data_IF_232628813875
#
_entry.id   IF_232628813875
#
_cell.length_a   1.000
_cell.length_b   1.000
_cell.length_c   1.000
_cell.angle_alpha   90.00
_cell.angle_beta   90.00
_cell.angle_gamma   90.00
#
_symmetry.space_group_name_H-M   'P 1'
#
loop_
_entity.id
_entity.type
_entity.pdbx_description
1 polymer ?
#
# COMPACT_ATOMS: atom_id res chain seq x y z
N UNK A 1 -43.31 -28.35 43.14
CA UNK A 1 -43.55 -27.70 41.79
C UNK A 1 -43.04 -26.35 41.41
N UNK A 2 -43.19 -25.62 42.77
CA UNK A 2 -43.45 -24.06 42.54
C UNK A 2 -41.78 -23.76 42.03
N UNK A 3 -40.90 -24.31 43.33
CA UNK A 3 -39.41 -24.25 43.29
C UNK A 3 -38.51 -24.51 42.25
N UNK A 4 -38.84 -25.82 41.29
CA UNK A 4 -38.15 -26.37 40.14
C UNK A 4 -38.30 -25.20 39.40
N UNK A 5 -39.84 -24.58 38.98
CA UNK A 5 -40.14 -23.48 38.09
C UNK A 5 -39.48 -22.16 37.92
N UNK A 6 -38.98 -22.00 39.25
CA UNK A 6 -38.63 -20.65 39.56
C UNK A 6 -36.83 -20.95 39.35
N UNK A 7 -36.47 -22.00 39.42
CA UNK A 7 -34.79 -22.33 39.04
C UNK A 7 -34.34 -22.28 37.47
N UNK A 8 -35.86 -23.02 36.85
CA UNK A 8 -35.75 -22.89 35.67
C UNK A 8 -35.37 -21.50 35.03
N UNK A 9 -36.56 -21.01 35.28
CA UNK A 9 -36.89 -19.76 34.64
C UNK A 9 -35.51 -18.38 35.05
N UNK A 10 -34.98 -18.78 36.51
CA UNK A 10 -33.58 -18.31 36.61
C UNK A 10 -32.58 -18.78 35.64
N UNK A 11 -32.39 -20.07 35.19
CA UNK A 11 -31.43 -20.30 34.00
C UNK A 11 -31.72 -19.82 33.14
N UNK A 12 -32.70 -19.78 32.50
CA UNK A 12 -33.58 -19.05 31.34
C UNK A 12 -33.36 -18.22 31.06
N UNK A 13 -33.44 -17.36 32.11
CA UNK A 13 -33.37 -15.79 32.43
C UNK A 13 -31.60 -15.74 31.96
N UNK A 14 -31.31 -15.95 32.89
CA UNK A 14 -28.93 -15.87 33.10
C UNK A 14 -28.41 -16.57 31.85
N UNK A 15 -28.90 -17.18 30.98
CA UNK A 15 -28.65 -17.54 30.21
C UNK A 15 -29.28 -16.47 28.90
N UNK A 16 -30.38 -16.39 28.61
CA UNK A 16 -30.67 -15.19 27.55
C UNK A 16 -29.63 -14.10 28.35
N UNK A 17 -29.72 -13.53 29.31
CA UNK A 17 -28.94 -12.50 29.61
C UNK A 17 -26.99 -12.64 29.76
N UNK A 18 -26.82 -13.71 29.22
CA UNK A 18 -25.84 -14.35 29.10
C UNK A 18 -25.58 -14.18 27.53
N UNK A 19 -26.33 -14.78 26.64
CA UNK A 19 -26.17 -14.67 25.29
C UNK A 19 -26.62 -13.25 24.93
N UNK A 20 -27.26 -12.53 25.57
CA UNK A 20 -27.72 -11.08 25.09
C UNK A 20 -26.57 -10.22 25.50
N UNK A 21 -25.54 -10.48 26.95
CA UNK A 21 -24.18 -9.57 26.73
C UNK A 21 -22.84 -10.20 26.24
N UNK A 22 -22.93 -11.94 25.75
CA UNK A 22 -22.34 -12.42 24.47
C UNK A 22 -22.45 -11.56 23.64
N UNK A 23 -23.79 -11.91 23.05
CA UNK A 23 -24.13 -11.07 21.73
C UNK A 23 -24.95 -9.67 22.26
N UNK A 24 -24.43 -9.03 22.79
CA UNK A 24 -24.15 -7.42 22.99
C UNK A 24 -23.52 -6.96 21.77
N UNK A 25 -24.09 -6.92 20.22
CA UNK A 25 -24.43 -5.89 19.40
C UNK A 25 -24.47 -4.86 19.77
N UNK A 26 -23.18 -3.60 20.07
CA UNK A 26 -23.05 -2.94 20.70
C UNK A 26 -24.48 -2.11 19.99
N UNK A 27 -25.20 -1.58 20.55
CA UNK A 27 -26.60 -0.90 20.10
C UNK A 27 -25.97 0.44 20.10
N UNK A 28 -25.71 0.98 19.60
CA UNK A 28 -25.26 2.67 19.56
C UNK A 28 -23.27 2.72 18.56
N UNK A 29 -23.74 3.47 17.27
CA UNK A 29 -22.59 3.42 16.48
C UNK A 29 -22.54 2.49 15.56
N UNK A 30 -22.47 2.89 14.81
CA UNK A 30 -22.19 1.84 12.82
C UNK A 30 -20.74 1.04 13.80
N UNK A 31 -20.88 -0.33 13.66
CA UNK A 31 -19.65 -1.44 13.89
C UNK A 31 -18.22 -0.64 13.38
N UNK A 32 -17.51 0.36 13.40
CA UNK A 32 -16.20 0.70 12.81
C UNK A 32 -15.66 -0.48 11.89
N UNK A 33 -15.92 -0.14 10.51
CA UNK A 33 -15.09 -0.86 9.69
C UNK A 33 -14.42 -0.24 8.81
N UNK A 34 -12.84 0.01 8.53
CA UNK A 34 -12.18 0.88 7.58
C UNK A 34 -11.03 -0.05 7.26
N UNK A 35 -10.89 -0.42 5.73
CA UNK A 35 -9.11 -0.66 4.82
C UNK A 35 -8.49 0.43 6.20
N UNK A 36 -7.11 0.24 6.34
CA UNK A 36 -6.22 0.95 6.59
C UNK A 36 -5.48 1.01 5.23
N UNK A 37 -5.46 2.59 4.64
CA UNK A 37 -5.22 2.75 2.95
C UNK A 37 -3.66 2.53 2.88
N UNK A 38 -3.56 1.69 2.05
CA UNK A 38 -2.49 1.90 1.36
C UNK A 38 -2.14 1.75 -0.34
N UNK A 39 -1.21 2.85 -0.37
CA UNK A 39 -0.92 3.09 -2.14
C UNK A 39 0.13 1.69 -2.58
N UNK A 40 0.08 1.31 -4.18
CA UNK A 40 0.39 0.53 -4.20
C UNK A 40 0.75 0.52 -6.04
N UNK A 41 1.96 0.71 -6.50
CA UNK A 41 2.39 0.77 -7.60
C UNK A 41 3.28 -0.69 -8.03
N UNK A 42 2.40 -1.84 -8.23
CA UNK A 42 2.62 -2.79 -8.81
C UNK A 42 2.83 -3.18 -10.62
N UNK A 43 4.44 -3.27 -10.67
CA UNK A 43 4.90 -3.70 -11.99
C UNK A 43 4.43 -5.12 -12.24
N UNK A 44 4.21 -6.00 -13.12
CA UNK A 44 3.89 -7.07 -13.63
C UNK A 44 4.30 -7.83 -14.96
N UNK A 45 5.25 -8.89 -15.09
CA UNK A 45 5.61 -9.33 -16.10
C UNK A 45 4.63 -10.37 -16.75
N UNK A 46 3.35 -10.46 -17.83
CA UNK A 46 2.57 -11.13 -18.26
C UNK A 46 3.00 -11.94 -19.55
N UNK A 47 4.53 -12.95 -19.25
CA UNK A 47 4.83 -14.07 -20.19
C UNK A 47 3.75 -15.38 -19.48
N UNK A 48 2.92 -14.89 -18.21
CA UNK A 48 2.21 -15.59 -17.87
C UNK A 48 0.44 -15.13 -18.12
N UNK A 49 -0.47 -15.11 -18.85
CA UNK A 49 -1.82 -14.82 -19.07
C UNK A 49 -2.74 -14.87 -17.80
N UNK A 50 -2.59 -15.42 -16.73
CA UNK A 50 -3.37 -16.24 -15.85
C UNK A 50 -2.57 -15.89 -14.15
N UNK A 51 -1.70 -15.09 -14.61
CA UNK A 51 -0.71 -14.90 -13.35
C UNK A 51 -1.66 -13.36 -12.84
N UNK A 52 -1.87 -13.42 -11.51
CA UNK A 52 -2.56 -12.84 -10.33
C UNK A 52 -1.77 -12.15 -9.27
N UNK A 53 -1.86 -10.99 -9.08
CA UNK A 53 -1.12 -10.07 -7.77
C UNK A 53 -1.81 -10.11 -6.84
N UNK A 54 -1.37 -10.62 -5.73
CA UNK A 54 -2.15 -10.58 -4.52
C UNK A 54 -1.51 -9.26 -3.74
N UNK A 55 -2.77 -8.77 -3.54
CA UNK A 55 -3.10 -7.13 -2.83
C UNK A 55 -2.90 -7.44 -1.13
N UNK A 56 -2.13 -6.77 -0.82
CA UNK A 56 -2.64 -7.20 1.09
C UNK A 56 -2.92 -6.50 1.81
N UNK A 57 -4.31 -6.34 1.95
CA UNK A 57 -4.71 -5.47 2.12
C UNK A 57 -4.99 -5.51 4.08
N UNK A 58 -4.97 -4.70 4.75
CA UNK A 58 -5.95 -4.90 6.36
C UNK A 58 -6.68 -3.63 6.48
N UNK A 59 -8.00 -4.85 6.88
CA UNK A 59 -9.37 -4.64 7.54
C UNK A 59 -9.34 -4.20 8.83
N UNK A 60 -9.63 -3.17 9.54
CA UNK A 60 -10.06 -2.90 10.69
C UNK A 60 -11.54 -2.82 11.18
N UNK A 61 -11.53 -3.65 11.78
CA UNK A 61 -13.23 -4.25 12.37
C UNK A 61 -13.05 -3.90 13.78
N UNK A 62 -14.76 -3.26 14.26
CA UNK A 62 -14.69 -2.88 15.39
C UNK A 62 -15.88 -4.64 16.00
N UNK A 63 -15.64 -5.90 15.29
CA UNK A 63 -16.80 -7.03 15.45
C UNK A 63 -16.06 -8.16 15.21
N UNK A 64 -15.74 -9.29 15.90
CA UNK A 64 -15.13 -10.32 15.26
C UNK A 64 -15.94 -11.21 14.51
N UNK A 65 -15.50 -11.92 13.84
CA UNK A 65 -16.43 -12.57 12.53
C UNK A 65 -17.57 -11.81 11.88
N UNK A 66 -17.03 -10.54 11.81
CA UNK A 66 -18.34 -9.45 10.86
C UNK A 66 -18.34 -10.60 9.20
N UNK A 67 -19.48 -9.89 8.77
CA UNK A 67 -20.20 -10.27 7.46
C UNK A 67 -19.19 -10.03 6.01
N UNK A 68 -17.85 -8.79 6.65
CA UNK A 68 -16.94 -8.65 5.91
C UNK A 68 -15.75 -9.84 6.05
N UNK A 69 -15.85 -10.57 6.90
CA UNK A 69 -14.57 -11.71 7.10
C UNK A 69 -14.76 -12.79 6.37
N UNK A 70 -16.00 -13.08 6.18
CA UNK A 70 -16.39 -14.27 5.55
C UNK A 70 -16.56 -14.10 4.15
N UNK A 71 -15.56 -14.44 3.02
CA UNK A 71 -15.27 -13.93 1.93
C UNK A 71 -16.65 -15.23 0.98
N UNK A 72 -17.15 -16.19 1.91
CA UNK A 72 -18.44 -16.66 0.89
C UNK A 72 -19.89 -16.20 1.00
N UNK A 73 -19.65 -15.05 1.45
CA UNK A 73 -20.87 -13.88 1.85
C UNK A 73 -20.97 -13.01 0.78
N UNK A 74 -20.05 -12.59 -0.07
CA UNK A 74 -20.03 -11.76 -1.10
C UNK A 74 -19.21 -11.82 -2.18
N UNK A 75 -19.37 -10.49 -3.15
CA UNK A 75 -18.39 -10.92 -4.12
C UNK A 75 -17.81 -8.88 -4.11
N UNK A 76 -16.44 -9.09 -4.69
CA UNK A 76 -15.10 -8.19 -4.22
C UNK A 76 -14.96 -8.08 -6.08
N UNK A 77 -15.18 -6.40 -5.92
CA UNK A 77 -14.85 -5.44 -7.29
C UNK A 77 -13.70 -4.19 -6.50
N UNK A 78 -12.61 -4.31 -7.64
CA UNK A 78 -11.84 -2.73 -6.86
C UNK A 78 -12.25 -1.31 -7.96
N UNK A 79 -12.74 -0.49 -8.12
CA UNK A 79 -13.98 0.79 -8.26
C UNK A 79 -12.88 1.86 -7.58
N UNK A 80 -12.70 2.98 -9.13
CA UNK A 80 -12.36 4.08 -9.04
C UNK A 80 -13.39 5.01 -8.93
N UNK A 81 -13.39 6.22 -7.52
CA UNK A 81 -14.96 6.72 -8.15
C UNK A 81 -14.87 8.06 -9.53
N UNK A 82 -13.48 8.28 -10.04
CA UNK A 82 -13.69 8.53 -11.09
C UNK A 82 -13.79 7.88 -12.88
N UNK A 83 -13.64 6.31 -12.32
CA UNK A 83 -14.01 5.34 -13.42
C UNK A 83 -15.07 4.76 -12.96
N UNK A 84 -16.27 4.61 -14.34
CA UNK A 84 -16.94 3.82 -14.42
C UNK A 84 -17.08 2.35 -14.54
N UNK A 85 -16.15 1.56 -14.88
CA UNK A 85 -16.16 0.40 -14.56
C UNK A 85 -14.73 -0.08 -13.72
N UNK A 86 -14.93 -1.16 -12.82
CA UNK A 86 -14.65 -1.88 -12.04
C UNK A 86 -14.19 -2.97 -12.07
N UNK A 87 -12.35 -3.40 -11.65
CA UNK A 87 -12.31 -4.95 -12.03
C UNK A 87 -12.67 -5.88 -10.98
N UNK A 88 -12.85 -7.16 -11.79
CA UNK A 88 -13.86 -8.02 -10.44
C UNK A 88 -12.35 -8.84 -9.91
N UNK A 89 -12.15 -8.72 -8.41
CA UNK A 89 -11.19 -9.43 -7.46
C UNK A 89 -11.61 -10.98 -7.14
N UNK A 90 -10.54 -11.57 -6.49
CA UNK A 90 -11.28 -12.89 -5.55
C UNK A 90 -10.41 -12.18 -4.47
N UNK A 91 -10.92 -12.40 -3.15
CA UNK A 91 -10.43 -12.63 -2.14
C UNK A 91 -10.11 -14.27 -1.68
N UNK A 92 -8.93 -14.42 -1.52
CA UNK A 92 -8.39 -15.46 -1.71
C UNK A 92 -7.86 -16.02 -0.46
N UNK A 93 -7.61 -14.57 0.42
CA UNK A 93 -7.44 -15.26 2.46
C UNK A 93 -8.01 -13.96 3.10
N UNK A 94 -8.79 -14.32 3.93
CA UNK A 94 -9.00 -13.32 5.17
C UNK A 94 -8.55 -13.94 6.27
N UNK A 95 -7.47 -13.34 7.35
CA UNK A 95 -7.01 -14.21 8.68
C UNK A 95 -7.02 -13.11 9.20
N UNK A 96 -7.50 -13.37 10.59
CA UNK A 96 -7.23 -12.60 12.00
C UNK A 96 -6.15 -12.54 12.48
N UNK A 97 -5.42 -11.51 12.40
CA UNK A 97 -3.71 -10.85 12.60
C UNK A 97 -3.60 -10.17 13.61
N UNK A 98 -4.27 -10.21 14.83
CA UNK A 98 -4.13 -9.33 15.60
C UNK A 98 -5.80 -8.42 16.08
N UNK A 99 -5.45 -8.27 17.75
CA UNK A 99 -6.69 -6.98 18.07
C UNK A 99 -5.45 -5.76 18.62
N UNK A 100 -6.49 -4.73 18.32
CA UNK A 100 -5.80 -3.43 19.69
C UNK A 100 -6.84 -2.62 20.52
N UNK A 101 -6.45 -1.84 21.43
CA UNK A 101 -7.33 -1.28 22.17
C UNK A 101 -7.67 0.31 21.94
N UNK A 102 -8.77 0.85 21.42
CA UNK A 102 -8.88 1.81 20.73
C UNK A 102 -10.15 2.95 21.61
N UNK A 103 -9.60 3.58 22.80
CA UNK A 103 -10.16 3.96 23.75
C UNK A 103 -11.53 3.29 24.41
N UNK A 104 -11.07 2.17 24.73
CA UNK A 104 -11.38 1.07 25.80
C UNK A 104 -12.66 0.16 24.79
N UNK A 105 -12.48 0.25 23.18
CA UNK A 105 -13.14 -0.81 22.19
C UNK A 105 -12.22 -1.85 21.96
N UNK A 106 -12.47 -2.81 21.08
CA UNK A 106 -11.38 -3.43 20.64
C UNK A 106 -11.98 -3.27 18.95
N UNK A 107 -10.41 -3.77 18.52
CA UNK A 107 -10.58 -3.33 16.79
C UNK A 107 -9.55 -4.70 16.89
N UNK A 108 -10.18 -5.80 15.54
CA UNK A 108 -9.43 -7.00 15.23
C UNK A 108 -9.19 -6.05 13.90
N UNK A 109 -8.02 -7.34 13.62
CA UNK A 109 -7.30 -6.87 12.63
C UNK A 109 -7.00 -7.66 11.59
N UNK A 110 -7.49 -7.50 10.45
CA UNK A 110 -7.81 -8.90 9.55
C UNK A 110 -6.84 -8.34 8.54
N UNK A 111 -5.65 -9.38 7.90
CA UNK A 111 -5.50 -9.37 6.42
C UNK A 111 -5.91 -10.01 5.33
N UNK A 112 -6.28 -8.88 4.22
CA UNK A 112 -7.00 -9.40 3.29
C UNK A 112 -6.32 -9.39 2.27
N UNK A 113 -6.22 -10.42 1.58
CA UNK A 113 -5.42 -11.20 0.51
C UNK A 113 -6.39 -10.56 -0.77
N UNK A 114 -6.39 -9.94 -1.58
CA UNK A 114 -7.19 -9.24 -2.80
C UNK A 114 -6.20 -9.82 -4.09
N UNK A 115 -6.96 -10.68 -4.46
CA UNK A 115 -6.04 -11.00 -6.12
C UNK A 115 -6.52 -10.34 -7.23
N UNK A 116 -5.86 -9.51 -7.77
CA UNK A 116 -5.78 -8.99 -9.03
C UNK A 116 -5.42 -9.35 -10.27
N UNK A 117 -6.61 -9.43 -11.37
CA UNK A 117 -5.69 -10.20 -12.72
C UNK A 117 -5.15 -9.18 -13.54
N UNK A 118 -4.20 -9.98 -13.73
CA UNK A 118 -3.01 -8.50 -14.86
C UNK A 118 -3.36 -9.00 -16.03
N UNK A 119 -4.70 -8.24 -16.56
CA UNK A 119 -5.30 -8.37 -17.82
C UNK A 119 -5.20 -6.69 -18.35
N UNK A 120 -4.64 -5.53 -17.89
CA UNK A 120 -4.08 -4.26 -18.41
C UNK A 120 -3.82 -3.34 -17.48
N UNK A 121 -3.29 -2.11 -17.97
CA UNK A 121 -2.39 -0.83 -17.53
C UNK A 121 -3.36 -0.35 -17.01
N UNK A 122 -4.05 0.35 -15.71
CA UNK A 122 -4.79 0.62 -14.63
C UNK A 122 -4.08 1.86 -13.96
N UNK A 123 -4.28 2.46 -13.72
CA UNK A 123 -4.34 3.34 -12.25
C UNK A 123 -5.26 4.48 -11.70
N UNK A 124 -5.91 3.94 -10.45
CA UNK A 124 -7.03 4.07 -9.87
C UNK A 124 -6.26 5.16 -8.48
N UNK A 125 -6.76 6.49 -8.75
CA UNK A 125 -6.88 7.08 -7.59
C UNK A 125 -8.00 7.00 -6.71
N UNK A 126 -8.03 7.09 -5.20
CA UNK A 126 -9.00 6.70 -4.57
C UNK A 126 -9.71 5.84 -4.80
N UNK A 127 -9.05 4.34 -4.79
CA UNK A 127 -9.70 3.16 -5.00
C UNK A 127 -10.12 2.62 -4.18
N UNK A 128 -11.40 1.87 -4.27
CA UNK A 128 -12.44 1.75 -2.87
C UNK A 128 -12.38 0.18 -3.46
N UNK A 129 -12.49 -0.64 -2.74
CA UNK A 129 -13.25 -2.34 -2.54
C UNK A 129 -14.38 -1.93 -2.47
N UNK A 130 -15.21 -2.54 -3.41
CA UNK A 130 -16.83 -2.70 -3.20
C UNK A 130 -16.86 -4.21 -3.10
N UNK A 131 -17.51 -4.25 -1.66
CA UNK A 131 -18.08 -5.28 -1.32
C UNK A 131 -19.86 -5.55 -1.24
N UNK A 132 -20.12 -6.47 -2.27
CA UNK A 132 -21.78 -7.10 -3.21
C UNK A 132 -22.15 -8.28 -2.54
N UNK A 133 -23.05 -7.95 -0.81
CA UNK A 133 -23.32 -9.10 -0.33
C UNK A 133 -24.88 -9.86 -0.70
N UNK A 134 -24.59 -11.07 -0.65
CA UNK A 134 -25.68 -11.98 -0.84
C UNK A 134 -27.25 -11.49 -0.83
N UNK A 135 -27.35 -10.68 0.44
CA UNK A 135 -28.52 -10.62 0.82
C UNK A 135 -28.90 -9.07 -0.21
N UNK A 136 -28.16 -8.42 -1.26
CA UNK A 136 -28.44 -7.81 -2.07
C UNK A 136 -27.72 -6.40 -1.62
N UNK A 137 -27.27 -6.21 -0.03
CA UNK A 137 -26.47 -4.96 0.19
C UNK A 137 -24.99 -5.10 -0.74
N UNK A 138 -24.75 -3.63 -0.43
CA UNK A 138 -23.58 -3.71 -0.65
C UNK A 138 -22.54 -2.61 -0.09
N UNK A 139 -21.04 -2.55 0.30
CA UNK A 139 -20.42 -1.16 0.92
C UNK A 139 -18.92 -0.97 -0.19
N UNK A 140 -18.91 0.67 -0.20
CA UNK A 140 -17.88 0.53 -0.73
C UNK A 140 -16.58 1.33 0.41
N UNK A 141 -15.39 0.60 0.33
CA UNK A 141 -14.59 1.25 1.70
C UNK A 141 -13.15 1.44 0.62
N UNK A 142 -13.09 2.84 1.21
CA UNK A 142 -11.29 3.41 0.80
C UNK A 142 -10.14 2.13 0.80
N UNK A 143 -9.64 2.06 0.10
CA UNK A 143 -8.28 1.31 0.43
C UNK A 143 -7.00 2.01 0.21
N UNK A 144 -7.30 3.27 -0.75
CA UNK A 144 -5.83 3.41 -1.42
C UNK A 144 -5.65 4.01 -2.33
N UNK A 145 -4.46 4.07 -3.15
CA UNK A 145 -4.46 4.37 -4.40
C UNK A 145 -3.40 3.31 -4.97
N UNK A 146 -3.61 2.66 -6.57
CA UNK A 146 -3.28 1.34 -7.04
C UNK A 146 -3.03 1.97 -8.61
N UNK A 147 -1.77 1.36 -8.66
CA UNK A 147 -1.43 1.80 -10.19
C UNK A 147 -1.01 0.37 -10.31
N UNK A 148 -1.61 -0.40 -11.59
CA UNK A 148 -0.49 -1.52 -12.11
C UNK A 148 -0.09 -1.25 -13.60
N UNK A 149 1.24 -1.24 -13.70
CA UNK A 149 2.24 -1.37 -14.78
C UNK A 149 2.62 -2.47 -15.45
N UNK A 150 1.94 -2.77 -16.77
CA UNK A 150 2.40 -3.86 -17.32
C UNK A 150 3.16 -2.91 -18.46
N UNK A 151 4.48 -4.09 -18.53
CA UNK A 151 5.54 -3.74 -19.25
C UNK A 151 6.03 -4.47 -20.56
N UNK A 152 5.29 -4.02 -21.87
CA UNK A 152 5.68 -4.83 -22.83
C UNK A 152 7.10 -5.79 -23.02
N UNK A 153 7.31 -6.92 -23.50
CA UNK A 153 8.35 -7.88 -23.75
C UNK A 153 9.54 -7.29 -24.47
N UNK A 154 9.36 -6.40 -25.15
CA UNK A 154 10.02 -5.61 -25.75
C UNK A 154 10.66 -4.15 -24.86
N UNK A 155 10.76 -4.58 -23.76
CA UNK A 155 11.46 -3.55 -22.69
C UNK A 155 12.68 -3.86 -22.55
N UNK A 156 13.62 -3.02 -22.95
CA UNK A 156 15.16 -3.57 -23.53
C UNK A 156 15.83 -2.97 -21.94
N UNK A 157 16.28 -4.16 -21.30
CA UNK A 157 17.03 -3.53 -19.95
C UNK A 157 18.77 -3.60 -20.15
N UNK A 158 18.96 -3.54 -21.87
CA UNK A 158 20.30 -3.68 -22.15
C UNK A 158 21.68 -2.78 -21.21
N UNK A 159 21.18 -1.68 -21.44
CA UNK A 159 22.25 -0.77 -20.65
C UNK A 159 22.40 -0.81 -18.76
N UNK A 160 21.22 -1.00 -18.37
CA UNK A 160 21.18 -0.94 -16.86
C UNK A 160 20.07 -2.26 -16.12
N UNK A 161 21.55 -2.11 -15.18
CA UNK A 161 21.11 -3.30 -14.09
C UNK A 161 20.90 -3.08 -12.76
N UNK A 162 19.40 -3.31 -12.65
CA UNK A 162 19.45 -3.34 -10.67
C UNK A 162 20.08 -4.55 -9.98
N UNK A 163 21.14 -3.71 -9.60
CA UNK A 163 21.59 -4.57 -8.41
C UNK A 163 20.96 -4.51 -7.09
N UNK A 164 20.32 -4.12 -6.25
CA UNK A 164 19.91 -3.66 -5.26
C UNK A 164 18.88 -2.59 -5.30
N UNK A 165 18.13 -2.19 -4.52
CA UNK A 165 16.97 -1.37 -4.28
C UNK A 165 16.68 -1.61 -2.03
N UNK A 166 17.05 -0.24 -1.56
CA UNK A 166 17.14 0.28 -0.69
C UNK A 166 15.74 1.72 -0.11
N UNK A 167 14.36 1.54 0.16
CA UNK A 167 13.01 1.82 0.95
C UNK A 167 13.38 2.63 1.87
N UNK A 168 13.19 4.63 1.93
CA UNK A 168 14.18 5.13 2.95
C UNK A 168 12.34 5.39 3.86
N UNK A 169 12.46 5.28 5.09
CA UNK A 169 11.01 4.88 5.22
C UNK A 169 11.01 5.78 6.32
N UNK A 170 10.21 6.69 7.04
CA UNK A 170 10.04 7.60 7.95
C UNK A 170 9.19 6.43 9.17
N UNK A 171 10.44 6.01 9.96
CA UNK A 171 10.60 5.47 11.29
C UNK A 171 8.50 5.28 11.87
N UNK A 172 8.45 6.58 12.58
CA UNK A 172 7.15 6.95 13.01
C UNK A 172 6.11 6.00 12.32
N UNK A 173 5.54 7.19 11.20
CA UNK A 173 4.51 6.88 9.98
C UNK A 173 4.82 5.92 9.15
N UNK A 174 5.55 5.08 9.00
CA UNK A 174 5.72 4.00 8.01
C UNK A 174 5.68 4.47 6.94
N UNK A 175 5.86 5.70 6.20
CA UNK A 175 5.90 6.58 5.01
C UNK A 175 7.26 6.14 4.49
N UNK A 176 7.20 5.77 3.10
CA UNK A 176 8.12 6.12 2.04
C UNK A 176 8.30 6.79 1.47
N UNK A 177 9.36 7.73 1.97
CA UNK A 177 10.11 9.17 1.92
C UNK A 177 11.15 9.04 0.81
N UNK A 178 12.04 8.36 0.24
CA UNK A 178 12.64 7.81 -0.89
C UNK A 178 12.53 6.84 -1.34
N UNK A 179 13.50 6.25 -2.22
CA UNK A 179 13.43 5.23 -3.15
C UNK A 179 15.30 5.70 -3.38
N UNK A 180 15.90 4.57 -2.56
CA UNK A 180 17.67 4.34 -3.12
C UNK A 180 17.63 3.13 -3.83
N UNK A 181 18.49 3.27 -5.13
CA UNK A 181 18.45 2.24 -5.93
C UNK A 181 19.66 2.44 -6.62
N UNK A 182 20.67 0.59 -6.45
CA UNK A 182 21.81 0.82 -7.07
C UNK A 182 21.86 0.14 -8.44
N UNK A 183 22.68 0.33 -9.31
CA UNK A 183 22.44 -0.18 -10.57
C UNK A 183 23.84 -0.08 -11.38
N UNK A 184 23.85 -1.20 -11.83
CA UNK A 184 25.31 -1.46 -12.90
C UNK A 184 24.65 -0.96 -14.34
N UNK A 185 25.71 0.22 -14.91
CA UNK A 185 25.39 0.72 -16.03
C UNK A 185 26.25 -0.05 -16.81
N UNK A 186 25.95 -0.50 -18.13
CA UNK A 186 26.81 -0.79 -18.95
C UNK A 186 27.67 0.23 -19.91
N UNK A 187 26.82 1.50 -19.81
CA UNK A 187 27.73 2.65 -20.41
C UNK A 187 27.41 3.70 -19.84
N UNK A 188 27.57 5.16 -20.32
CA UNK A 188 26.97 6.06 -19.80
C UNK A 188 25.66 6.52 -20.60
N UNK A 189 24.72 7.25 -19.29
CA UNK A 189 22.94 7.08 -19.80
C UNK A 189 22.86 8.33 -18.86
N UNK A 190 21.73 9.14 -19.31
CA UNK A 190 21.15 10.13 -18.72
C UNK A 190 19.75 9.76 -18.38
N UNK A 191 19.30 9.81 -17.15
CA UNK A 191 17.88 9.46 -16.15
C UNK A 191 17.02 10.71 -16.59
N UNK A 192 15.66 10.73 -16.96
CA UNK A 192 15.00 11.21 -17.67
C UNK A 192 13.53 11.67 -16.37
N UNK A 193 12.93 10.64 -16.22
CA UNK A 193 11.91 10.05 -15.41
C UNK A 193 11.67 9.36 -14.53
N UNK A 194 11.19 9.14 -13.34
CA UNK A 194 10.46 7.22 -12.71
C UNK A 194 8.96 7.53 -12.78
N UNK A 195 8.35 6.89 -13.40
CA UNK A 195 7.20 7.02 -13.68
C UNK A 195 6.40 5.61 -12.97
N UNK A 196 6.10 5.85 -11.43
CA UNK A 196 5.24 4.82 -10.65
C UNK A 196 3.40 5.38 -10.36
N UNK A 197 3.24 5.68 -11.39
CA UNK A 197 1.82 5.80 -11.65
C UNK A 197 0.67 6.51 -10.47
N UNK A 198 1.41 5.99 -9.42
CA UNK A 198 0.59 6.78 -8.35
C UNK A 198 0.68 8.49 -8.27
N UNK A 199 -1.16 8.69 -8.39
CA UNK A 199 -1.00 10.59 -8.82
C UNK A 199 -1.19 11.22 -7.26
N UNK A 200 -0.97 11.03 -6.13
CA UNK A 200 -0.50 11.78 -5.07
C UNK A 200 0.92 11.60 -4.59
N UNK A 201 1.70 11.28 -5.28
CA UNK A 201 3.08 10.85 -5.32
C UNK A 201 3.78 11.64 -6.26
N UNK A 202 4.84 12.18 -6.09
CA UNK A 202 5.61 12.54 -7.19
C UNK A 202 7.31 12.39 -6.42
N UNK A 203 7.97 13.25 -7.05
CA UNK A 203 9.60 13.42 -6.81
C UNK A 203 10.20 14.68 -6.55
N UNK A 204 10.90 14.91 -5.57
CA UNK A 204 11.54 15.81 -5.18
C UNK A 204 12.97 16.22 -6.28
N UNK A 205 12.61 16.85 -7.74
CA UNK A 205 13.66 16.81 -8.44
C UNK A 205 14.95 17.49 -8.06
N UNK A 206 15.02 18.58 -7.54
CA UNK A 206 16.17 18.94 -7.14
C UNK A 206 16.79 18.57 -6.15
N UNK A 207 16.45 17.68 -5.30
CA UNK A 207 17.01 16.60 -4.29
C UNK A 207 17.28 15.21 -4.68
N UNK A 208 17.46 14.79 -6.14
CA UNK A 208 17.48 13.54 -6.79
C UNK A 208 19.65 13.58 -6.79
N UNK A 209 19.86 12.58 -6.27
CA UNK A 209 21.55 12.53 -6.20
C UNK A 209 21.65 11.23 -7.16
N UNK A 210 23.19 11.25 -7.54
CA UNK A 210 23.71 10.28 -7.98
C UNK A 210 25.08 10.24 -7.88
N UNK A 211 25.81 9.03 -6.90
CA UNK A 211 26.82 8.71 -6.27
C UNK A 211 27.48 7.43 -7.05
N UNK A 212 28.84 7.58 -7.29
CA UNK A 212 29.65 6.70 -8.20
C UNK A 212 30.37 5.95 -6.85
N UNK A 213 29.21 5.18 -6.41
CA UNK A 213 29.51 4.09 -5.29
C UNK A 213 28.73 3.08 -4.70
N UNK A 214 28.74 2.41 -3.69
CA UNK A 214 28.18 1.07 -3.54
C UNK A 214 26.84 1.32 -2.43
N UNK A 215 25.91 0.91 -2.35
CA UNK A 215 24.56 1.07 -1.46
C UNK A 215 25.26 0.69 0.04
N UNK A 216 26.28 -0.17 -0.03
CA UNK A 216 26.95 -0.36 1.16
C UNK A 216 27.18 0.52 1.90
N UNK A 217 27.31 1.51 1.82
CA UNK A 217 28.38 2.50 1.85
C UNK A 217 27.33 3.46 2.66
N UNK A 218 25.42 3.39 2.45
CA UNK A 218 24.36 4.31 2.80
C UNK A 218 23.73 3.36 3.72
N UNK A 219 24.16 1.73 4.20
CA UNK A 219 23.36 1.15 4.67
C UNK A 219 23.34 1.51 5.87
N UNK A 220 24.66 1.51 7.19
CA UNK A 220 24.75 1.99 7.48
C UNK A 220 24.30 3.34 8.48
N UNK A 221 24.20 4.61 7.65
CA UNK A 221 23.64 5.37 8.19
C UNK A 221 22.22 5.27 7.72
N UNK A 222 21.83 4.23 7.65
CA UNK A 222 19.88 4.20 6.67
C UNK A 222 19.17 3.66 8.71
N UNK A 223 20.69 2.55 8.87
CA UNK A 223 20.15 2.15 9.80
C UNK A 223 20.18 2.70 11.64
N UNK A 224 21.34 3.30 11.33
CA UNK A 224 21.32 4.42 12.28
C UNK A 224 20.58 5.49 12.40
N UNK A 225 19.35 5.78 11.30
CA UNK A 225 18.84 6.91 10.81
C UNK A 225 19.72 8.88 10.93
N UNK A 226 20.65 8.11 10.31
CA UNK A 226 21.69 9.87 10.05
C UNK A 226 21.81 9.64 8.59
N UNK A 227 21.21 9.11 7.80
CA UNK A 227 21.14 9.68 6.16
C UNK A 227 20.77 10.94 5.88
N UNK A 228 19.93 11.33 7.31
CA UNK A 228 19.83 13.05 6.62
C UNK A 228 20.78 14.16 6.97
N UNK A 229 22.66 13.76 7.30
CA UNK A 229 23.65 14.38 7.16
C UNK A 229 24.28 14.18 6.01
N UNK A 230 24.18 13.04 5.17
CA UNK A 230 24.28 12.98 3.86
C UNK A 230 23.36 13.52 2.83
N UNK A 231 22.21 13.77 3.21
CA UNK A 231 20.71 13.91 1.86
C UNK A 231 19.49 14.26 3.22
N UNK A 232 19.88 16.14 3.08
CA UNK A 232 18.84 16.80 3.76
C UNK A 232 17.52 16.66 3.75
N UNK A 233 16.88 16.14 4.95
CA UNK A 233 15.22 15.71 5.23
C UNK A 233 15.04 14.62 3.95
N UNK A 234 15.70 14.08 4.07
CA UNK A 234 15.46 12.30 2.93
C UNK A 234 14.12 11.85 4.02
N UNK A 235 14.24 11.96 5.55
CA UNK A 235 13.19 11.34 5.99
C UNK A 235 11.70 11.81 6.21
N UNK A 236 11.66 12.83 5.44
CA UNK A 236 10.38 13.72 5.43
C UNK A 236 9.42 14.06 3.70
N UNK A 237 7.99 13.58 4.06
CA UNK A 237 8.01 13.33 2.75
C UNK A 237 7.29 14.93 2.71
N UNK A 238 7.92 15.93 2.34
CA UNK A 238 7.11 17.22 1.70
C UNK A 238 6.28 17.70 0.70
N UNK A 239 5.09 17.65 1.23
CA UNK A 239 3.66 18.45 0.94
C UNK A 239 3.88 19.39 -0.45
N UNK A 240 3.76 18.97 -1.66
CA UNK A 240 3.91 20.30 -3.21
C UNK A 240 2.39 20.18 -3.42
N UNK A 241 2.64 20.99 -4.33
CA UNK A 241 0.80 21.46 -5.30
C UNK A 241 1.02 20.47 -6.62
N UNK A 242 1.69 19.99 -7.28
CA UNK A 242 2.11 19.50 -8.21
C UNK A 242 2.83 18.36 -8.55
N UNK A 243 2.35 17.20 -9.16
CA UNK A 243 3.26 15.66 -8.99
C UNK A 243 4.12 16.03 -10.33
N UNK A 244 5.56 15.86 -9.85
CA UNK A 244 6.49 16.00 -10.56
C UNK A 244 7.09 14.48 -10.50
N UNK A 245 7.58 13.81 -11.88
CA UNK A 245 8.15 12.41 -11.98
C UNK A 245 9.77 12.71 -12.62
N UNK A 246 10.10 13.74 -12.99
CA UNK A 246 11.52 14.18 -13.67
C UNK A 246 12.15 13.44 -12.27
N UNK A 247 13.44 13.37 -13.30
CA UNK A 247 14.74 12.84 -12.27
C UNK A 247 15.99 14.17 -12.34
N UNK A 248 15.61 15.03 -13.06
CA UNK A 248 16.66 16.17 -13.01
C UNK A 248 17.87 15.97 -14.04
N UNK A 249 17.90 15.06 -15.00
CA UNK A 249 18.50 15.11 -16.32
C UNK A 249 19.89 14.81 -15.80
N UNK A 250 19.95 13.87 -14.24
CA UNK A 250 21.12 13.16 -13.30
C UNK A 250 21.71 11.73 -14.62
N UNK A 251 22.92 12.18 -14.40
CA UNK A 251 23.84 10.82 -15.30
C UNK A 251 24.43 9.79 -14.33
N UNK A 252 24.19 8.90 -15.15
CA UNK A 252 24.82 7.86 -14.48
C UNK A 252 26.27 7.41 -15.21
N UNK A 253 27.28 7.15 -14.45
CA UNK A 253 28.46 6.96 -16.01
C UNK A 253 28.29 5.16 -15.49
N UNK A 254 29.15 4.93 -16.38
CA UNK A 254 29.23 3.61 -16.66
C UNK A 254 30.47 2.71 -15.46
N UNK A 255 29.51 1.87 -15.01
CA UNK A 255 30.02 0.89 -14.16
C UNK A 255 28.76 1.38 -12.71
N UNK A 256 29.33 1.08 -11.43
CA UNK A 256 28.21 0.91 -10.17
C UNK A 256 27.80 2.35 -9.76
N UNK A 257 26.68 2.79 -10.04
CA UNK A 257 25.69 4.00 -9.48
C UNK A 257 25.07 3.63 -8.61
N UNK A 258 24.82 4.54 -7.55
CA UNK A 258 23.54 4.64 -6.41
C UNK A 258 23.15 5.92 -6.89
N UNK A 259 21.69 5.66 -7.06
CA UNK A 259 20.41 6.68 -7.00
C UNK A 259 19.84 6.79 -6.36
N UNK A 260 19.62 8.37 -5.69
CA UNK A 260 18.91 8.91 -4.05
C UNK A 260 17.63 9.36 -4.62
N UNK A 261 16.70 8.84 -4.66
CA UNK A 261 15.11 9.15 -5.63
C UNK A 261 14.31 9.98 -4.25
N UNK A 262 14.14 11.00 -3.93
CA UNK A 262 13.48 11.56 -2.67
C UNK A 262 11.98 11.91 -3.38
N UNK A 263 10.61 12.01 -2.34
CA UNK A 263 9.52 11.51 -2.84
C UNK A 263 8.65 13.07 -2.68
N UNK A 264 7.88 13.55 -2.98
CA UNK A 264 6.81 14.20 -2.45
C UNK A 264 5.32 13.68 -2.97
N UNK A 265 4.62 14.35 -1.26
CA UNK A 265 2.81 13.95 -1.71
C UNK A 265 2.36 15.31 -2.06
N UNK A 266 1.07 15.15 -2.89
CA UNK A 266 0.27 16.14 -3.36
C UNK A 266 -0.46 16.50 -1.91
N UNK A 267 -0.61 18.21 -1.78
CA UNK A 267 -1.09 18.91 -0.37
C UNK A 267 -2.43 18.65 -0.69
N UNK A 268 -2.93 18.33 0.19
CA UNK A 268 -4.57 18.40 0.38
C UNK A 268 -5.00 17.26 -0.35
N UNK A 269 -4.25 16.07 -0.66
CA UNK A 269 -5.03 15.13 -1.15
C UNK A 269 -4.86 13.75 0.20
N UNK A 270 -5.97 12.74 0.27
CA UNK A 270 -5.94 12.12 1.26
C UNK A 270 -4.70 10.83 1.44
N UNK A 271 -4.02 10.84 2.72
CA UNK A 271 -2.72 10.62 2.81
C UNK A 271 -3.45 8.59 2.95
N UNK A 272 -2.21 7.92 1.96
CA UNK A 272 -2.64 6.62 1.74
C UNK A 272 -0.73 6.33 1.38
N UNK A 273 0.10 5.85 2.79
CA UNK A 273 1.56 5.49 2.54
C UNK A 273 1.76 4.31 1.57
N UNK A 274 2.22 4.14 0.76
CA UNK A 274 3.04 3.61 -0.06
C UNK A 274 3.08 2.51 0.64
N UNK A 275 3.07 1.38 0.25
CA UNK A 275 2.86 -0.28 1.08
C UNK A 275 4.45 -1.18 -0.14
N UNK A 276 4.05 -0.56 -1.63
CA UNK A 276 4.79 -1.50 -2.52
C UNK A 276 5.11 -0.80 -3.59
N UNK A 277 6.36 -0.62 -4.22
CA UNK A 277 6.90 0.49 -5.10
C UNK A 277 7.28 -0.52 -6.27
N UNK A 278 6.36 -0.13 -7.65
CA UNK A 278 7.60 -0.59 -8.82
C UNK A 278 6.86 0.39 -9.47
N UNK A 279 7.74 0.89 -11.05
CA UNK A 279 7.14 1.66 -11.99
C UNK A 279 8.89 1.78 -13.28
N UNK A 280 8.55 2.59 -14.07
CA UNK A 280 9.30 2.70 -14.94
C UNK A 280 10.31 3.45 -14.83
N UNK A 281 11.63 3.19 -15.29
CA UNK A 281 12.44 4.18 -15.47
C UNK A 281 13.08 4.57 -17.00
N UNK A 282 12.97 6.12 -17.38
CA UNK A 282 13.11 6.51 -18.53
C UNK A 282 14.58 6.76 -18.63
N UNK A 283 15.36 6.76 -19.47
CA UNK A 283 16.75 7.07 -19.46
C UNK A 283 17.27 7.55 -20.97
N UNK A 284 18.34 7.83 -21.48
CA UNK A 284 18.52 8.35 -22.47
C UNK A 284 20.16 7.63 -22.68
N UNK A 285 20.37 6.84 -24.07
CA UNK A 285 21.80 6.78 -23.98
C UNK A 285 22.00 6.93 -25.45
N UNK A 286 23.08 7.75 -26.09
CA UNK A 286 23.54 9.27 -27.05
C UNK A 286 22.27 9.06 -27.44
N UNK A 287 21.10 10.11 -26.64
CA UNK A 287 20.38 10.40 -27.07
C UNK A 287 18.89 9.53 -27.46
N UNK A 288 19.49 8.42 -27.26
CA UNK A 288 18.28 7.17 -27.88
C UNK A 288 17.56 7.12 -26.74
N UNK A 289 16.03 6.99 -26.64
CA UNK A 289 15.39 6.51 -25.34
C UNK A 289 15.15 5.20 -24.67
N UNK A 290 15.19 4.79 -23.78
CA UNK A 290 14.90 3.41 -23.17
C UNK A 290 13.80 3.28 -21.83
N UNK A 291 14.09 2.54 -21.49
CA UNK A 291 12.91 2.52 -20.36
C UNK A 291 13.76 1.27 -19.73
N UNK A 292 13.73 1.31 -18.71
CA UNK A 292 14.10 -0.02 -18.16
C UNK A 292 12.42 -0.55 -16.36
N UNK A 293 12.46 -1.77 -16.43
CA UNK A 293 11.49 -1.85 -15.13
C UNK A 293 11.88 -2.30 -13.98
N UNK A 294 11.32 -1.09 -13.44
CA UNK A 294 11.72 -1.46 -11.93
C UNK A 294 10.56 -2.50 -11.32
N UNK A 295 11.22 -3.61 -11.03
CA UNK A 295 9.98 -4.77 -10.52
C UNK A 295 9.52 -4.13 -9.18
N UNK A 296 8.45 -4.90 -8.32
CA UNK A 296 7.38 -4.28 -7.40
C UNK A 296 8.45 -4.54 -6.32
N UNK A 297 8.68 -3.43 -5.23
CA UNK A 297 9.45 -3.72 -4.21
C UNK A 297 8.42 -3.47 -3.33
N UNK A 298 8.20 -4.72 -2.21
CA UNK A 298 7.46 -4.36 -1.19
C UNK A 298 8.05 -4.41 -0.02
N UNK A 299 7.75 -3.32 1.05
CA UNK A 299 8.25 -2.90 2.18
C UNK A 299 8.23 -2.45 3.45
N UNK A 300 6.60 -2.33 3.38
CA UNK A 300 6.03 -2.93 4.26
C UNK A 300 4.95 -4.22 4.52
N UNK A 301 5.25 -4.89 5.24
CA UNK A 301 4.79 -6.39 5.24
C UNK A 301 4.14 -6.30 6.88
N UNK A 302 3.17 -6.85 6.89
CA UNK A 302 2.26 -6.36 7.89
C UNK A 302 1.43 -5.27 8.61
N UNK A 303 1.19 -5.18 9.53
CA UNK A 303 0.14 -3.80 9.68
C UNK A 303 1.14 -2.92 11.22
N UNK A 304 1.47 -1.51 10.69
CA UNK A 304 2.14 -0.86 12.06
C UNK A 304 1.29 -0.43 12.76
N UNK A 305 1.35 -0.36 14.34
CA UNK A 305 0.10 -0.43 15.02
C UNK A 305 0.02 1.13 15.33
N UNK A 306 1.07 1.46 15.72
CA UNK A 306 1.20 3.26 15.59
C UNK A 306 0.63 4.24 14.41
N UNK A 307 0.83 3.68 13.46
CA UNK A 307 -0.09 4.32 12.29
C UNK A 307 -1.83 4.11 11.60
N UNK A 308 -1.63 2.83 12.23
CA UNK A 308 -2.89 2.07 12.45
C UNK A 308 -4.06 2.89 13.58
N UNK A 309 -3.18 3.25 14.67
CA UNK A 309 -3.66 4.11 15.87
C UNK A 309 -4.04 5.84 15.76
N UNK A 310 -3.14 6.34 15.03
CA UNK A 310 -3.51 7.20 14.23
C UNK A 310 -4.36 7.59 13.56
N UNK A 311 -4.45 7.14 12.58
CA UNK A 311 -6.23 6.46 11.78
C UNK A 311 -7.11 6.77 12.68
N UNK A 312 -7.01 5.88 13.24
CA UNK A 312 -8.31 5.65 14.24
C UNK A 312 -8.72 6.57 14.60
N UNK A 313 -7.74 7.25 15.38
CA UNK A 313 -8.13 8.62 15.87
C UNK A 313 -8.77 9.46 14.86
N UNK A 314 -8.41 9.92 13.66
CA UNK A 314 -8.82 10.71 12.78
C UNK A 314 -9.94 10.42 12.13
N UNK A 315 -10.40 8.81 11.90
CA UNK A 315 -11.71 8.36 10.88
C UNK A 315 -13.19 8.28 12.48
N UNK A 316 -12.74 8.22 13.43
CA UNK A 316 -13.46 7.82 14.65
C UNK A 316 -13.53 9.18 14.82
N UNK A 317 -13.43 10.64 14.39
CA UNK A 317 -13.94 11.93 14.85
C UNK A 317 -15.42 11.67 14.72
#
# INVERSE_FOLDING_TARGET
>A
MKRRVSISLAIIVLLTAALVYANRIPQGGNSFAAFYPWSFAVTTDLSEPSAEVTLPLTLLEGRQNSKRTDPNLYSAEIISPADHDGFRVTITEVEEVGELYHKGDPIYIYQFAVSVPLTSNFTFKDARLLLSYNDGSSEDLYIGDLSLIYVPEDVTDQHLKKLRALPVLNMETWEMTALIIEFFCEEELRLESFDFGLPKYGIDSERVECLQSSLDELEEPYYDKTLDQDFEAIYTLPMTTTREISLGDVVMKQGRNTLVIPFTFIKGAKSSPISALGGLLHYLVDDVPYTYLIETIPYVIGYPPSPIEEYLNDVRH
#
